data_IF_501420196559
#
_entry.id   IF_501420196559
#
_cell.length_a   1.000
_cell.length_b   1.000
_cell.length_c   1.000
_cell.angle_alpha   90.00
_cell.angle_beta   90.00
_cell.angle_gamma   90.00
#
_symmetry.space_group_name_H-M   'P 1'
#
loop_
_entity.id
_entity.type
_entity.pdbx_description
1 polymer ?
#
# COMPACT_ATOMS: atom_id res chain seq x y z
N UNK A 1 -14.53 -9.54 -18.75
CA UNK A 1 -15.50 -9.79 -17.12
C UNK A 1 -15.42 -10.96 -16.96
N UNK A 2 -15.45 -12.27 -15.87
CA UNK A 2 -15.38 -13.16 -15.33
C UNK A 2 -13.82 -13.73 -14.65
N UNK A 3 -13.97 -13.88 -13.14
CA UNK A 3 -13.50 -14.81 -12.80
C UNK A 3 -13.43 -14.53 -10.68
N UNK A 4 -14.73 -14.63 -10.00
CA UNK A 4 -15.42 -16.12 -9.72
C UNK A 4 -14.79 -16.90 -8.89
N UNK A 5 -14.49 -16.96 -7.62
CA UNK A 5 -13.76 -17.92 -7.21
C UNK A 5 -13.87 -18.03 -5.48
N UNK A 6 -15.20 -17.40 -4.65
CA UNK A 6 -15.17 -17.87 -3.46
C UNK A 6 -16.88 -17.86 -3.41
N UNK A 7 -16.93 -19.61 -2.45
CA UNK A 7 -18.07 -19.92 -2.16
C UNK A 7 -17.89 -21.24 -1.43
N UNK A 8 -17.58 -22.12 -0.57
CA UNK A 8 -18.16 -23.29 -0.15
C UNK A 8 -18.44 -23.23 1.54
N UNK A 9 -19.54 -23.08 2.10
CA UNK A 9 -19.67 -22.73 3.25
C UNK A 9 -20.71 -24.78 3.96
N UNK A 10 -20.17 -24.61 4.72
CA UNK A 10 -21.20 -25.84 5.12
C UNK A 10 -22.03 -27.00 4.58
N UNK A 11 -21.35 -28.54 5.20
CA UNK A 11 -22.27 -29.25 5.30
C UNK A 11 -22.06 -29.88 6.86
N UNK A 12 -23.37 -29.61 7.52
CA UNK A 12 -23.49 -30.34 9.14
C UNK A 12 -24.25 -31.76 9.40
N UNK A 13 -23.72 -32.16 9.76
CA UNK A 13 -24.89 -33.19 10.73
C UNK A 13 -24.51 -34.76 10.09
N UNK A 14 -23.65 -36.16 10.97
CA UNK A 14 -24.45 -36.86 11.67
C UNK A 14 -23.65 -37.49 12.73
N UNK A 15 -24.08 -37.67 13.70
CA UNK A 15 -23.76 -37.91 15.08
C UNK A 15 -24.51 -39.24 15.10
N UNK A 16 -24.17 -40.36 15.05
CA UNK A 16 -24.94 -40.40 17.35
C UNK A 16 -23.49 -41.08 18.22
N UNK A 17 -23.66 -40.34 19.54
CA UNK A 17 -22.65 -41.06 20.71
C UNK A 17 -22.67 -42.17 21.00
N UNK A 18 -22.31 -42.45 22.25
CA UNK A 18 -21.63 -41.94 23.76
C UNK A 18 -20.28 -41.77 24.05
N UNK A 19 -20.37 -39.99 24.69
CA UNK A 19 -19.24 -40.74 26.04
C UNK A 19 -18.16 -40.26 25.99
N UNK A 20 -17.15 -39.66 25.47
CA UNK A 20 -15.93 -39.25 26.00
C UNK A 20 -16.02 -37.98 25.99
N UNK A 21 -15.67 -37.52 27.62
CA UNK A 21 -16.31 -36.15 28.43
C UNK A 21 -15.19 -35.22 27.40
N UNK A 22 -16.02 -34.29 27.87
CA UNK A 22 -15.33 -33.10 26.95
C UNK A 22 -13.73 -32.46 27.27
N UNK A 23 -13.08 -32.75 26.20
CA UNK A 23 -11.79 -31.80 26.71
C UNK A 23 -11.72 -30.50 27.71
N UNK A 24 -11.89 -30.31 28.82
CA UNK A 24 -12.20 -29.56 29.41
C UNK A 24 -11.61 -27.68 28.86
N UNK A 25 -11.99 -27.54 29.11
CA UNK A 25 -11.92 -25.79 28.75
C UNK A 25 -10.51 -25.88 29.09
N UNK A 26 -9.53 -25.66 27.76
CA UNK A 26 -7.95 -24.76 28.08
C UNK A 26 -9.32 -23.39 28.01
N UNK A 27 -9.59 -22.53 28.97
CA UNK A 27 -9.64 -21.45 29.55
C UNK A 27 -8.10 -21.26 30.05
N UNK A 28 -7.61 -21.19 29.07
CA UNK A 28 -5.86 -20.38 29.18
C UNK A 28 -6.31 -19.07 28.26
N UNK A 29 -7.35 -18.22 29.47
CA UNK A 29 -7.71 -16.93 29.44
C UNK A 29 -5.83 -16.46 29.63
N UNK A 30 -5.16 -16.53 28.97
CA UNK A 30 -3.69 -15.66 28.84
C UNK A 30 -4.33 -14.26 28.85
N UNK A 31 -4.47 -13.49 29.71
CA UNK A 31 -4.74 -12.32 29.44
C UNK A 31 -3.70 -11.46 28.76
N UNK A 32 -4.41 -11.68 27.41
CA UNK A 32 -3.55 -10.61 26.45
C UNK A 32 -2.72 -9.71 27.10
N UNK A 33 -1.50 -9.80 27.32
CA UNK A 33 -1.03 -8.46 28.41
C UNK A 33 -1.58 -7.12 27.55
N UNK A 34 -2.41 -6.53 28.30
CA UNK A 34 -3.15 -5.34 27.78
C UNK A 34 -2.44 -4.25 26.46
N UNK A 35 -0.84 -4.73 26.41
CA UNK A 35 -0.15 -4.15 25.06
C UNK A 35 0.32 -4.49 24.20
N UNK A 36 -0.01 -5.82 24.18
CA UNK A 36 0.71 -6.68 22.83
C UNK A 36 -0.61 -6.86 21.86
N UNK A 37 -1.86 -6.41 21.61
CA UNK A 37 -2.75 -6.37 20.67
C UNK A 37 -2.77 -5.17 20.54
N UNK A 38 -2.15 -4.04 21.21
CA UNK A 38 -2.00 -2.61 20.86
C UNK A 38 -1.26 -2.41 19.55
N UNK A 39 -0.14 -2.62 20.43
CA UNK A 39 1.25 -2.98 19.57
C UNK A 39 1.27 -3.59 18.08
N UNK A 40 0.89 -4.59 18.05
CA UNK A 40 0.39 -5.43 16.87
C UNK A 40 -0.50 -4.54 15.85
N UNK A 41 -1.91 -4.06 16.30
CA UNK A 41 -2.83 -3.25 15.83
C UNK A 41 -2.10 -1.99 15.14
N UNK A 42 -1.05 -1.17 16.19
CA UNK A 42 -0.14 -0.02 15.55
C UNK A 42 0.89 -0.11 14.64
N UNK A 43 1.09 -1.45 14.87
CA UNK A 43 2.43 -2.35 13.66
C UNK A 43 1.34 -2.58 12.16
N UNK A 44 0.74 -3.08 12.26
CA UNK A 44 -0.35 -3.19 11.05
C UNK A 44 -0.75 -2.09 10.60
N UNK A 45 -1.16 -0.93 11.12
CA UNK A 45 -1.52 0.25 10.84
C UNK A 45 0.10 0.85 10.27
N UNK A 46 0.60 0.82 10.92
CA UNK A 46 2.13 1.68 10.24
C UNK A 46 2.52 1.30 8.95
N UNK A 47 2.29 -0.33 8.73
CA UNK A 47 2.77 -0.94 7.65
C UNK A 47 1.65 -0.69 6.39
N UNK A 48 0.20 -0.61 6.54
CA UNK A 48 -0.65 -0.15 5.69
C UNK A 48 -0.01 1.25 4.93
N UNK A 49 -0.06 2.24 6.18
CA UNK A 49 0.18 3.93 5.87
C UNK A 49 1.85 3.94 5.25
N UNK A 50 2.64 3.28 5.39
CA UNK A 50 3.94 3.08 4.71
C UNK A 50 3.57 2.43 2.93
N UNK A 51 2.82 1.13 3.27
CA UNK A 51 2.62 0.84 1.53
C UNK A 51 1.58 1.91 1.16
N UNK A 52 0.79 2.55 1.76
CA UNK A 52 0.04 3.77 0.78
C UNK A 52 0.93 4.71 0.69
N UNK A 53 1.77 5.16 1.21
CA UNK A 53 2.72 6.17 0.79
C UNK A 53 3.98 6.15 -0.57
N UNK A 54 4.29 4.32 -0.46
CA UNK A 54 4.83 3.65 -1.46
C UNK A 54 3.86 3.83 -2.61
N UNK A 55 3.24 3.60 -2.49
CA UNK A 55 1.41 3.34 -3.71
C UNK A 55 1.65 5.02 -4.54
N UNK A 56 1.66 5.58 -3.72
CA UNK A 56 1.73 7.62 -4.30
C UNK A 56 3.12 7.65 -4.46
N UNK A 57 3.81 7.22 -4.51
CA UNK A 57 5.26 7.93 -4.75
C UNK A 57 5.61 6.89 -6.06
N UNK A 58 4.84 5.74 -6.16
CA UNK A 58 5.04 5.03 -7.62
C UNK A 58 4.30 5.90 -8.50
N UNK A 59 3.17 6.59 -8.27
CA UNK A 59 1.64 7.06 -9.04
C UNK A 59 2.67 8.70 -9.29
N UNK A 60 3.21 9.37 -8.30
CA UNK A 60 4.35 10.18 -8.78
C UNK A 60 5.17 10.08 -9.98
N UNK A 61 6.26 9.11 -9.50
CA UNK A 61 6.75 9.08 -10.39
C UNK A 61 6.47 8.53 -11.71
N UNK A 62 5.59 7.90 -11.79
CA UNK A 62 4.50 7.47 -13.20
C UNK A 62 4.09 8.74 -13.54
N UNK A 63 3.62 10.00 -13.58
CA UNK A 63 2.81 11.21 -13.99
C UNK A 63 4.04 12.07 -14.23
N UNK A 64 5.46 12.35 -13.48
CA UNK A 64 6.89 12.18 -14.25
C UNK A 64 6.75 12.00 -15.33
N UNK A 65 7.45 10.75 -15.13
CA UNK A 65 7.42 9.58 -16.44
C UNK A 65 6.88 10.19 -17.67
N UNK A 66 5.35 10.67 -17.82
CA UNK A 66 4.52 10.82 -18.09
C UNK A 66 5.08 12.54 -19.26
N UNK A 67 5.37 13.28 -17.76
CA UNK A 67 5.84 14.82 -18.80
C UNK A 67 6.97 14.43 -19.69
N UNK A 68 7.99 13.68 -19.22
CA UNK A 68 9.23 13.37 -20.13
C UNK A 68 8.76 12.79 -20.99
N UNK A 69 8.36 11.92 -20.92
CA UNK A 69 8.13 11.35 -22.71
C UNK A 69 7.32 12.39 -23.60
N UNK A 70 6.35 12.96 -23.16
CA UNK A 70 5.67 14.34 -23.62
C UNK A 70 6.56 14.90 -24.25
N UNK A 71 7.23 15.92 -23.21
CA UNK A 71 8.57 16.64 -24.07
C UNK A 71 9.18 15.93 -25.05
N UNK A 72 9.97 14.57 -24.63
CA UNK A 72 10.59 13.72 -25.57
C UNK A 72 9.80 13.78 -27.18
N UNK A 73 8.29 13.62 -27.43
CA UNK A 73 8.11 13.81 -28.33
C UNK A 73 7.55 15.03 -28.65
N UNK A 74 7.59 16.33 -28.05
CA UNK A 74 7.51 17.61 -28.57
C UNK A 74 8.97 18.30 -29.14
N UNK A 75 10.08 17.66 -28.50
CA UNK A 75 11.18 18.03 -29.07
C UNK A 75 11.72 17.06 -30.86
N UNK A 76 10.92 16.53 -30.91
CA UNK A 76 10.64 16.03 -32.99
C UNK A 76 9.74 17.14 -33.40
N UNK A 77 9.00 17.90 -32.52
CA UNK A 77 8.28 18.96 -33.69
C UNK A 77 8.90 20.53 -33.44
N UNK A 78 10.13 20.95 -33.54
CA UNK A 78 10.65 22.11 -33.16
C UNK A 78 9.89 23.42 -33.58
N UNK A 79 8.87 23.37 -34.60
CA UNK A 79 8.76 24.65 -34.89
C UNK A 79 7.25 24.85 -34.50
N UNK A 80 6.86 23.98 -33.31
CA UNK A 80 5.57 24.39 -32.70
C UNK A 80 5.75 25.68 -31.97
N UNK A 81 5.00 26.76 -32.20
CA UNK A 81 4.67 28.06 -31.10
C UNK A 81 4.54 27.17 -29.98
N UNK A 82 5.18 28.79 -29.00
CA UNK A 82 5.07 28.41 -27.79
C UNK A 82 5.76 27.02 -27.01
N UNK A 83 6.70 26.25 -28.09
CA UNK A 83 7.09 24.96 -27.10
C UNK A 83 7.81 25.30 -26.03
N UNK A 84 9.02 26.28 -26.49
CA UNK A 84 10.08 26.56 -25.07
C UNK A 84 9.29 26.88 -23.64
N UNK A 85 7.84 27.64 -23.99
CA UNK A 85 7.33 27.63 -22.83
C UNK A 85 6.80 26.76 -22.08
N UNK A 86 5.71 25.54 -23.21
CA UNK A 86 5.33 24.40 -22.84
C UNK A 86 6.57 23.72 -22.55
N UNK A 87 7.68 22.90 -23.03
CA UNK A 87 8.64 22.59 -22.06
C UNK A 87 8.92 22.95 -20.85
N UNK A 88 9.15 24.49 -20.30
CA UNK A 88 9.22 24.40 -19.34
C UNK A 88 8.49 23.97 -18.16
N UNK A 89 7.17 24.53 -18.40
CA UNK A 89 5.69 24.18 -17.87
C UNK A 89 5.94 22.64 -17.57
N UNK A 90 6.39 22.01 -18.31
CA UNK A 90 6.04 20.16 -18.30
C UNK A 90 7.53 19.60 -17.39
N UNK A 91 8.54 20.34 -17.90
CA UNK A 91 9.83 19.95 -16.54
C UNK A 91 9.82 21.00 -15.23
N UNK A 92 9.49 21.90 -14.65
CA UNK A 92 9.22 21.95 -13.60
C UNK A 92 7.89 21.21 -13.26
N UNK A 93 6.72 20.68 -14.15
CA UNK A 93 5.73 19.78 -13.27
C UNK A 93 6.66 18.36 -13.26
N UNK A 94 7.22 17.99 -13.74
CA UNK A 94 8.33 16.59 -14.19
C UNK A 94 8.97 16.69 -12.59
N UNK A 95 9.86 17.54 -12.16
CA UNK A 95 10.43 17.93 -11.36
C UNK A 95 9.84 17.97 -10.13
N UNK A 96 8.39 18.68 -10.00
CA UNK A 96 7.33 18.65 -8.86
C UNK A 96 6.96 16.99 -8.56
N UNK A 97 6.91 16.30 -9.37
CA UNK A 97 6.34 14.89 -9.52
C UNK A 97 7.40 14.24 -8.38
N UNK A 98 8.67 14.30 -9.19
CA UNK A 98 10.13 13.69 -8.55
C UNK A 98 10.26 13.97 -6.98
N UNK A 99 9.75 15.57 -6.65
CA UNK A 99 10.17 15.73 -5.28
C UNK A 99 9.04 15.37 -4.19
N UNK A 100 7.90 15.33 -5.20
CA UNK A 100 6.59 14.62 -4.24
C UNK A 100 6.89 12.78 -3.84
N UNK A 101 7.59 12.28 -5.00
CA UNK A 101 7.84 11.10 -4.76
C UNK A 101 8.77 10.47 -3.51
N UNK A 102 10.51 11.18 -3.89
CA UNK A 102 11.20 11.81 -2.43
C UNK A 102 10.47 11.38 -1.18
N UNK A 103 9.49 12.93 -1.16
CA UNK A 103 9.10 12.79 0.30
C UNK A 103 8.46 11.93 0.82
N UNK A 104 7.55 11.12 0.10
CA UNK A 104 6.62 10.12 0.30
C UNK A 104 7.95 8.53 0.76
N UNK A 105 8.69 8.76 -0.43
CA UNK A 105 9.59 7.44 0.06
C UNK A 105 10.62 7.34 1.50
N UNK A 106 10.55 8.91 1.99
CA UNK A 106 11.45 9.10 3.37
C UNK A 106 10.04 8.69 3.97
N UNK A 107 8.75 9.39 3.99
CA UNK A 107 8.38 9.21 4.92
C UNK A 107 7.56 7.37 5.10
N UNK A 108 7.75 6.85 3.69
CA UNK A 108 7.41 5.29 4.09
C UNK A 108 8.62 5.14 4.84
N UNK A 109 10.26 4.86 4.57
CA UNK A 109 11.45 4.24 5.18
C UNK A 109 10.99 4.48 6.19
N UNK A 110 10.30 6.34 6.95
CA UNK A 110 10.04 6.62 8.38
C UNK A 110 9.11 5.56 8.76
N UNK A 111 7.89 5.15 8.32
CA UNK A 111 6.86 4.44 8.72
C UNK A 111 7.67 3.08 9.23
N UNK A 112 8.21 2.26 7.78
CA UNK A 112 8.83 0.96 8.15
C UNK A 112 9.29 0.45 9.19
N UNK A 113 10.56 1.72 9.71
CA UNK A 113 11.28 1.61 10.75
C UNK A 113 10.74 1.99 12.12
N UNK A 114 9.78 2.92 12.09
CA UNK A 114 8.76 2.66 13.29
C UNK A 114 8.34 1.55 13.61
N UNK A 115 7.91 0.89 12.62
CA UNK A 115 7.61 -0.50 12.48
C UNK A 115 8.69 -1.56 13.32
N UNK A 116 9.60 -1.89 12.46
CA UNK A 116 10.46 -2.77 12.72
C UNK A 116 11.34 -2.19 14.65
N UNK A 117 10.98 -0.68 14.92
CA UNK A 117 11.33 -0.70 15.92
C UNK A 117 10.52 -1.18 17.80
N UNK A 118 9.25 -1.63 16.80
CA UNK A 118 8.12 -2.19 17.48
C UNK A 118 8.32 -3.00 18.62
#
# INVERSE_FOLDING_TARGET
>A
MAAAGLIAVRGAAASPAPAAAPPRSNDDDVPGLPGNDELQRSGLRGIQDARACAEKACDSVETSRGHLCAIRMLLDHPHLPGLPGLLHVMRASARRELDAAQKLEQETISLAHSVCLL
#
